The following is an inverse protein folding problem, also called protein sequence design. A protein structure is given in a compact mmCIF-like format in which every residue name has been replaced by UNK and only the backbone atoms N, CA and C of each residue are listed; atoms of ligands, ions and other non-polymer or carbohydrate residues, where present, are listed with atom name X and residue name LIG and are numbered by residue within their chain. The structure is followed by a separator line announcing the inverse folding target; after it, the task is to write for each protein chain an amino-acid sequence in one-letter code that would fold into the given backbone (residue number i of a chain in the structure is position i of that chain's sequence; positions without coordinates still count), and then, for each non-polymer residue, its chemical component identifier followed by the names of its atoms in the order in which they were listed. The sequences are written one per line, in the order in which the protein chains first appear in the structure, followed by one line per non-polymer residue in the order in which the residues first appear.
data_IF_814287620594
#
_entry.id   IF_814287620594
#
_cell.length_a   1.000
_cell.length_b   1.000
_cell.length_c   1.000
_cell.angle_alpha   90.00
_cell.angle_beta   90.00
_cell.angle_gamma   90.00
#
_symmetry.space_group_name_H-M   'P 1'
#
loop_
_entity.id
_entity.type
_entity.pdbx_description
1 polymer ?
#
# COMPACT_ATOMS: atom_id res chain seq x y z
N UNK A 1 -11.52 -1.00 -28.70
CA UNK A 1 -10.84 -1.05 -27.63
C UNK A 1 -11.71 -1.64 -26.77
N UNK A 2 -10.54 -2.03 -25.64
CA UNK A 2 -11.15 -3.15 -24.89
C UNK A 2 -10.83 -2.20 -23.30
N UNK A 3 -11.36 -2.15 -22.22
CA UNK A 3 -10.80 -1.09 -21.27
C UNK A 3 -11.38 -2.22 -20.26
N UNK A 4 -9.72 -3.21 -19.75
CA UNK A 4 -10.34 -4.36 -18.71
C UNK A 4 -10.45 -3.57 -17.10
N UNK A 5 -9.89 -2.65 -16.72
CA UNK A 5 -9.92 -2.19 -15.38
C UNK A 5 -10.13 -0.60 -15.46
N UNK A 6 -10.42 0.40 -14.53
CA UNK A 6 -10.38 1.91 -14.45
C UNK A 6 -10.71 2.19 -12.47
N UNK A 7 -9.82 2.81 -12.06
CA UNK A 7 -10.14 2.72 -10.55
C UNK A 7 -9.56 4.45 -10.58
N UNK A 8 -10.43 4.90 -9.82
CA UNK A 8 -9.91 6.27 -9.44
C UNK A 8 -9.34 6.31 -8.08
N UNK A 9 -8.27 7.34 -8.52
CA UNK A 9 -6.53 7.12 -7.40
C UNK A 9 -7.30 7.91 -5.92
N UNK A 10 -8.57 7.81 -5.15
CA UNK A 10 -8.49 8.16 -3.67
C UNK A 10 -7.88 8.25 -2.74
N UNK A 11 -6.71 7.24 -3.07
CA UNK A 11 -5.58 6.39 -2.33
C UNK A 11 -5.08 7.35 -1.02
N UNK A 12 -4.20 7.27 -0.36
CA UNK A 12 -3.86 7.91 1.08
C UNK A 12 -2.98 8.21 0.81
N UNK A 13 -2.07 7.78 0.10
CA UNK A 13 -0.73 8.24 -0.92
C UNK A 13 -1.24 9.21 -1.84
N UNK A 14 -1.88 9.17 -2.20
CA UNK A 14 -2.10 10.02 -3.33
C UNK A 14 -2.02 11.63 -3.27
N UNK A 15 -1.58 12.15 -3.90
CA UNK A 15 -1.31 13.79 -3.29
C UNK A 15 -2.79 14.95 -3.59
N UNK A 16 -3.02 15.62 -2.68
CA UNK A 16 -4.19 16.67 -3.26
C UNK A 16 -3.57 17.58 -4.20
N UNK A 17 -4.52 17.52 -5.49
CA UNK A 17 -4.26 18.06 -6.67
C UNK A 17 -3.79 19.55 -6.54
N UNK A 18 -4.52 20.24 -5.72
CA UNK A 18 -3.20 21.69 -4.82
C UNK A 18 -2.37 20.45 -3.80
N UNK A 19 -0.99 21.32 -4.13
CA UNK A 19 0.34 20.99 -3.10
C UNK A 19 -0.23 21.82 -1.74
N UNK A 20 -0.73 21.25 -0.65
CA UNK A 20 -1.00 21.65 0.21
C UNK A 20 -0.61 21.80 1.52
N UNK A 21 0.12 20.03 1.73
CA UNK A 21 1.07 19.46 2.89
C UNK A 21 1.26 18.11 1.97
N UNK A 22 1.90 17.67 3.07
CA UNK A 22 2.12 16.49 2.77
C UNK A 22 1.16 15.39 3.64
N UNK A 23 0.48 13.97 3.05
CA UNK A 23 -0.18 13.31 3.34
C UNK A 23 0.04 12.43 4.45
N UNK A 24 -0.16 12.65 5.88
CA UNK A 24 0.60 11.84 6.66
C UNK A 24 -0.25 10.84 6.69
N UNK A 25 -1.49 10.37 6.46
CA UNK A 25 -2.34 9.53 6.79
C UNK A 25 -1.97 8.25 6.50
N UNK A 26 -0.96 7.58 5.62
CA UNK A 26 -0.73 6.82 5.76
C UNK A 26 0.08 6.15 6.87
N UNK A 27 1.73 7.29 7.21
CA UNK A 27 2.41 7.27 7.65
C UNK A 27 1.69 6.85 9.30
N UNK A 28 0.82 7.54 9.62
CA UNK A 28 0.01 7.30 10.68
C UNK A 28 -0.52 6.13 10.85
N UNK A 29 -1.37 5.67 9.94
CA UNK A 29 -1.86 4.40 9.75
C UNK A 29 -1.18 3.47 9.78
N UNK A 30 0.40 3.60 9.10
CA UNK A 30 1.18 2.00 9.57
C UNK A 30 1.78 2.65 10.95
N UNK A 31 2.05 3.41 11.27
CA UNK A 31 2.53 4.05 12.81
C UNK A 31 1.61 3.15 14.27
N UNK A 32 0.35 3.14 13.85
CA UNK A 32 -0.46 2.75 14.37
C UNK A 32 -0.90 1.23 14.65
N UNK A 33 -0.63 1.05 13.28
CA UNK A 33 -0.98 -0.73 13.46
C UNK A 33 0.63 -1.32 14.05
N UNK A 34 1.97 -0.69 13.98
CA UNK A 34 3.34 -1.22 13.99
C UNK A 34 3.64 -2.29 12.55
N UNK A 35 4.61 -2.78 13.52
CA UNK A 35 5.46 -3.92 12.96
C UNK A 35 4.57 -4.94 12.17
N UNK A 36 3.95 -6.05 13.05
CA UNK A 36 3.23 -6.81 13.66
C UNK A 36 1.90 -6.50 12.87
N UNK A 37 1.42 -5.47 12.98
CA UNK A 37 0.11 -5.37 12.83
C UNK A 37 0.64 -4.73 11.00
N UNK A 38 1.22 -4.54 10.40
CA UNK A 38 1.69 -4.52 9.46
C UNK A 38 1.69 -6.34 8.65
N UNK A 39 2.36 -6.62 8.97
CA UNK A 39 2.66 -7.97 8.93
C UNK A 39 1.14 -9.39 8.95
N UNK A 40 0.10 -8.71 9.81
CA UNK A 40 -0.48 -9.43 9.60
C UNK A 40 -1.95 -8.59 8.70
N UNK A 41 -1.27 -7.54 8.53
CA UNK A 41 -2.04 -6.79 7.43
C UNK A 41 -2.03 -7.69 6.20
N UNK A 42 -0.94 -7.60 5.65
CA UNK A 42 -0.37 -8.34 4.29
C UNK A 42 -0.79 -9.89 4.26
N UNK A 43 -0.84 -10.91 5.30
CA UNK A 43 -1.19 -12.00 5.35
C UNK A 43 -2.53 -12.13 4.80
N UNK A 44 -3.26 -11.17 5.77
CA UNK A 44 -4.99 -11.23 5.33
C UNK A 44 -5.56 -10.52 4.31
N UNK A 45 -4.98 -9.02 3.79
CA UNK A 45 -4.91 -8.38 2.68
C UNK A 45 -4.42 -8.43 1.58
N UNK A 46 -2.80 -8.50 1.46
CA UNK A 46 -2.10 -8.46 0.31
C UNK A 46 -1.47 -9.63 0.09
N UNK A 47 -2.24 -10.56 0.12
CA UNK A 47 -1.92 -11.69 -0.77
C UNK A 47 -1.66 -12.26 -2.13
N UNK A 48 -2.64 -11.59 -2.36
CA UNK A 48 -3.84 -11.14 -3.71
C UNK A 48 -3.19 -10.15 -3.96
N UNK A 49 -2.84 -9.55 -5.73
CA UNK A 49 -2.99 -8.32 -6.11
C UNK A 49 -4.26 -8.08 -6.93
N UNK A 50 -4.28 -6.55 -6.96
CA UNK A 50 -5.50 -6.21 -7.94
C UNK A 50 -6.09 -7.00 -9.40
N UNK A 51 -4.78 -7.36 -9.80
CA UNK A 51 -5.18 -8.10 -11.22
C UNK A 51 -5.07 -9.91 -10.73
N UNK A 52 -5.86 -9.82 -9.91
CA UNK A 52 -5.53 -11.42 -9.51
C UNK A 52 -4.52 -12.25 -9.41
N UNK A 53 -3.17 -11.89 -9.12
CA UNK A 53 -2.02 -12.38 -9.06
C UNK A 53 -1.85 -12.99 -7.78
N UNK A 54 -0.44 -13.81 -7.38
CA UNK A 54 -0.08 -14.03 -5.50
C UNK A 54 0.46 -13.25 -5.80
N UNK A 55 1.26 -12.29 -4.95
CA UNK A 55 1.84 -11.31 -4.19
C UNK A 55 3.24 -11.78 -3.37
N UNK A 56 2.78 -12.99 -3.04
CA UNK A 56 4.38 -13.38 -2.58
C UNK A 56 4.83 -12.26 -1.20
N UNK A 57 4.06 -11.37 -0.73
CA UNK A 57 5.08 -10.57 -0.31
C UNK A 57 5.52 -10.89 1.12
N UNK A 58 4.96 -12.12 2.18
CA UNK A 58 5.18 -12.79 3.05
C UNK A 58 6.29 -14.03 2.78
N UNK A 59 6.21 -14.37 1.62
CA UNK A 59 7.23 -15.50 1.03
C UNK A 59 8.60 -14.96 0.48
N UNK A 60 8.19 -13.79 0.12
CA UNK A 60 9.50 -13.27 -0.28
C UNK A 60 10.32 -11.69 0.83
N UNK A 61 10.97 -12.52 1.11
CA UNK A 61 11.43 -11.37 2.44
C UNK A 61 12.94 -10.63 1.27
N UNK A 62 12.83 -10.43 0.16
CA UNK A 62 14.24 -9.96 -0.74
C UNK A 62 13.14 -9.00 -1.10
N UNK A 63 12.18 -8.70 -1.25
CA UNK A 63 11.39 -7.08 -0.98
C UNK A 63 11.44 -5.88 0.04
N UNK A 64 12.54 -4.71 -0.33
CA UNK A 64 12.71 -4.07 0.73
C UNK A 64 11.44 -3.44 1.25
N UNK A 65 10.34 -3.61 2.46
CA UNK A 65 9.69 -3.12 2.88
C UNK A 65 10.19 -1.88 2.74
N UNK A 66 9.33 -0.78 1.23
CA UNK A 66 9.76 0.66 1.34
C UNK A 66 9.44 1.32 2.87
N UNK A 67 10.96 1.38 4.08
CA UNK A 67 10.60 2.01 5.01
C UNK A 67 10.61 3.56 4.11
N UNK A 68 9.88 3.95 4.82
CA UNK A 68 9.54 5.73 4.47
C UNK A 68 10.74 6.03 4.54
N UNK A 69 11.64 6.62 3.51
CA UNK A 69 13.16 7.13 4.03
C UNK A 69 13.54 8.49 3.14
N UNK A 70 13.29 9.36 4.67
CA UNK A 70 13.47 10.89 4.35
C UNK A 70 12.24 11.81 3.92
#
# INVERSE_FOLDING_TARGET
MQVDLVQESCGMAVPLFDFNDQRDLLENWAGRKGEQGLHEYWENRNQVSIDGKPTRIISDESVPIATPGH
#
